data_IF_613512738087
#
_entry.id   IF_613512738087
#
_cell.length_a   1.000
_cell.length_b   1.000
_cell.length_c   1.000
_cell.angle_alpha   90.00
_cell.angle_beta   90.00
_cell.angle_gamma   90.00
#
_symmetry.space_group_name_H-M   'P 1'
#
loop_
_entity.id
_entity.type
_entity.pdbx_description
1 polymer ?
#
# COMPACT_ATOMS: atom_id res chain seq x y z
N UNK A 1 0.33 3.23 36.35
CA UNK A 1 1.82 3.89 36.54
C UNK A 1 2.43 2.41 36.55
N UNK A 2 3.78 3.13 35.33
CA UNK A 2 5.28 1.97 34.58
C UNK A 2 4.17 1.09 33.69
N UNK A 3 4.31 2.02 32.03
CA UNK A 3 4.16 1.26 30.90
C UNK A 3 5.09 1.65 30.28
N UNK A 4 6.29 2.86 30.85
CA UNK A 4 7.22 3.47 29.78
C UNK A 4 8.74 2.47 29.64
N UNK A 5 8.30 1.25 30.07
CA UNK A 5 9.38 0.32 30.58
C UNK A 5 9.54 -1.13 28.92
N UNK A 6 8.24 -1.16 28.83
CA UNK A 6 8.05 -1.98 27.66
C UNK A 6 8.18 -1.83 26.67
N UNK A 7 8.75 0.14 25.64
CA UNK A 7 8.10 0.40 24.47
C UNK A 7 10.13 0.40 24.13
N UNK A 8 10.47 0.33 25.32
CA UNK A 8 12.17 0.48 25.39
C UNK A 8 12.97 -0.64 24.42
N UNK A 9 12.42 -1.87 24.80
CA UNK A 9 12.75 -3.26 24.36
C UNK A 9 12.39 -3.64 22.73
N UNK A 10 11.66 -2.87 21.79
CA UNK A 10 11.70 -3.20 20.59
C UNK A 10 12.12 -2.90 19.44
N UNK A 11 13.10 -2.14 19.83
CA UNK A 11 13.79 -1.19 18.32
C UNK A 11 15.22 -1.64 18.15
N UNK A 12 16.05 -2.64 17.76
CA UNK A 12 17.11 -2.71 17.65
C UNK A 12 17.20 -2.45 15.36
N UNK A 13 17.68 -1.08 15.41
CA UNK A 13 17.08 -0.91 14.08
C UNK A 13 18.40 -1.86 13.04
N UNK A 14 17.84 -2.78 12.56
CA UNK A 14 18.62 -3.71 11.57
C UNK A 14 18.86 -2.78 10.37
N UNK A 15 20.33 -3.38 10.07
CA UNK A 15 21.38 -2.52 8.70
C UNK A 15 20.65 -3.34 7.47
N UNK A 16 20.29 -2.67 6.58
CA UNK A 16 19.39 -3.99 5.33
C UNK A 16 21.28 -3.71 4.84
N UNK A 17 21.76 -4.93 4.19
CA UNK A 17 22.68 -4.68 3.12
C UNK A 17 21.88 -5.21 1.93
N UNK A 18 22.09 -4.63 0.42
CA UNK A 18 21.77 -5.02 -0.89
C UNK A 18 22.32 -5.89 -1.14
N UNK A 19 23.08 -7.02 -0.81
CA UNK A 19 23.43 -7.88 -0.86
C UNK A 19 22.40 -9.21 -0.32
N UNK A 20 21.67 -9.14 0.71
CA UNK A 20 20.84 -10.00 1.62
C UNK A 20 19.51 -9.77 0.65
N UNK A 21 18.65 -8.38 0.10
CA UNK A 21 17.85 -8.60 -0.34
C UNK A 21 18.07 -9.42 -1.67
N UNK A 22 18.89 -8.66 -2.95
CA UNK A 22 19.55 -9.83 -4.14
C UNK A 22 18.84 -11.89 -4.07
N UNK A 23 19.73 -11.80 -3.18
CA UNK A 23 19.40 -13.63 -2.76
C UNK A 23 17.92 -14.31 -2.47
N UNK A 24 17.00 -13.21 -1.72
CA UNK A 24 15.53 -13.20 -2.50
C UNK A 24 15.07 -12.78 -3.12
N UNK A 25 15.67 -12.30 -4.28
CA UNK A 25 14.89 -11.46 -5.55
C UNK A 25 15.62 -12.39 -6.74
N UNK A 26 15.88 -13.66 -6.49
CA UNK A 26 16.43 -14.38 -7.88
C UNK A 26 14.92 -15.21 -8.10
N UNK A 27 14.67 -14.97 -9.69
CA UNK A 27 13.57 -15.25 -10.48
C UNK A 27 13.87 -16.72 -11.17
N UNK A 28 13.18 -17.65 -11.48
CA UNK A 28 13.73 -18.87 -12.59
C UNK A 28 12.94 -18.08 -14.01
N UNK A 29 13.89 -18.63 -15.01
CA UNK A 29 13.75 -18.20 -15.88
C UNK A 29 12.33 -18.30 -17.06
N UNK A 30 11.38 -19.28 -16.15
CA UNK A 30 10.43 -19.38 -17.17
C UNK A 30 8.79 -19.35 -15.86
N UNK A 31 9.69 -18.65 -15.04
CA UNK A 31 8.18 -17.59 -14.31
C UNK A 31 7.60 -16.33 -14.68
N UNK A 32 6.40 -16.91 -14.40
CA UNK A 32 5.52 -15.62 -15.08
C UNK A 32 4.93 -15.03 -14.18
N UNK A 33 4.72 -13.35 -14.87
CA UNK A 33 4.32 -12.06 -14.28
C UNK A 33 3.58 -12.38 -13.15
N UNK A 34 2.67 -13.16 -13.48
CA UNK A 34 1.46 -13.45 -11.78
C UNK A 34 1.94 -13.92 -10.09
N UNK A 35 3.49 -14.83 -10.79
CA UNK A 35 4.02 -15.58 -9.76
C UNK A 35 4.64 -14.47 -8.64
N UNK A 36 4.75 -12.96 -8.87
CA UNK A 36 5.44 -12.44 -8.39
C UNK A 36 4.41 -11.28 -7.89
N UNK A 37 3.51 -11.88 -7.42
CA UNK A 37 2.23 -11.08 -7.05
C UNK A 37 1.83 -9.89 -7.70
N UNK A 38 1.14 -8.72 -7.06
CA UNK A 38 0.15 -7.96 -7.23
C UNK A 38 -0.20 -6.74 -6.24
N UNK A 39 0.60 -6.37 -7.05
CA UNK A 39 0.42 -4.58 -5.51
C UNK A 39 -0.19 -3.61 -6.01
N UNK A 40 -1.44 -3.55 -5.18
CA UNK A 40 -2.27 -2.66 -5.31
C UNK A 40 -1.82 -1.42 -4.97
N UNK A 41 -1.50 0.09 -4.87
CA UNK A 41 -1.27 1.33 -4.29
C UNK A 41 -2.66 2.22 -4.73
N UNK A 42 -3.06 2.42 -3.25
CA UNK A 42 -4.43 3.21 -3.28
C UNK A 42 -3.75 4.58 -2.95
N UNK A 43 -4.23 5.46 -3.47
CA UNK A 43 -3.19 7.06 -2.97
C UNK A 43 -3.54 8.09 -4.25
N UNK A 44 -2.42 9.14 -4.45
CA UNK A 44 -2.64 10.46 -5.49
C UNK A 44 -4.25 10.85 -5.90
N UNK A 45 -4.58 11.45 -4.21
CA UNK A 45 -5.24 12.52 -4.30
C UNK A 45 -5.33 14.18 -4.64
N UNK A 46 -6.51 14.69 -5.25
CA UNK A 46 -6.85 15.77 -6.06
C UNK A 46 -5.31 16.62 -5.82
N UNK A 47 -4.42 17.32 -5.89
CA UNK A 47 -3.08 17.91 -5.91
C UNK A 47 -1.96 17.03 -5.98
N UNK A 48 -1.89 15.45 -5.39
CA UNK A 48 -0.87 14.34 -4.29
C UNK A 48 -0.94 13.64 -5.73
N UNK A 49 -1.43 13.64 -6.76
CA UNK A 49 -0.74 12.32 -7.90
C UNK A 49 -0.02 11.75 -7.80
N UNK A 50 1.22 12.49 -8.01
CA UNK A 50 2.78 11.99 -8.10
C UNK A 50 3.29 11.48 -6.96
N UNK A 51 2.76 11.06 -5.94
CA UNK A 51 2.72 10.47 -4.78
C UNK A 51 2.54 8.80 -4.90
N UNK A 52 1.41 8.85 -5.02
CA UNK A 52 0.87 7.41 -6.05
C UNK A 52 1.97 6.95 -6.65
N UNK A 53 1.99 7.53 -7.84
CA UNK A 53 2.38 7.12 -9.01
C UNK A 53 4.38 6.81 -8.76
N UNK A 54 4.88 7.22 -8.20
CA UNK A 54 6.17 7.22 -7.42
C UNK A 54 6.50 5.79 -7.05
N UNK A 55 5.12 5.85 -5.71
CA UNK A 55 5.33 4.18 -5.13
C UNK A 55 4.77 3.14 -6.25
N UNK A 56 4.10 3.39 -7.10
CA UNK A 56 3.55 2.78 -7.95
C UNK A 56 5.27 1.92 -9.23
N UNK A 57 5.98 3.31 -9.52
CA UNK A 57 6.77 3.12 -10.58
C UNK A 57 7.95 2.28 -9.32
N UNK A 58 8.41 2.56 -7.99
CA UNK A 58 9.27 2.04 -7.64
C UNK A 58 8.52 0.63 -6.60
N UNK A 59 7.38 0.01 -7.08
CA UNK A 59 6.98 -0.98 -6.86
C UNK A 59 7.18 -2.10 -8.15
N UNK A 60 7.27 -1.46 -9.32
CA UNK A 60 7.77 -2.17 -10.45
C UNK A 60 9.20 -2.27 -10.76
N UNK A 61 10.03 -1.31 -10.52
CA UNK A 61 11.49 -1.32 -10.22
C UNK A 61 11.62 -2.63 -9.13
N UNK A 62 11.71 -2.57 -7.96
CA UNK A 62 11.67 -3.22 -7.31
C UNK A 62 11.09 -5.03 -7.55
N UNK A 63 10.27 -4.86 -8.74
CA UNK A 63 10.27 -6.64 -9.28
C UNK A 63 8.71 -6.86 -8.97
N UNK A 64 8.02 -5.96 -8.66
CA UNK A 64 6.84 -6.71 -8.68
C UNK A 64 5.71 -7.28 -10.13
N UNK A 65 5.12 -8.41 -9.95
CA UNK A 65 4.84 -8.89 -11.09
C UNK A 65 3.82 -8.08 -12.00
N UNK A 66 2.83 -7.74 -11.04
CA UNK A 66 1.88 -6.67 -11.37
C UNK A 66 1.14 -5.58 -10.12
N UNK A 67 1.80 -4.42 -11.10
CA UNK A 67 1.41 -3.28 -9.93
C UNK A 67 0.04 -2.29 -10.43
N UNK A 68 -0.97 -2.16 -9.34
CA UNK A 68 -2.27 -1.34 -9.82
C UNK A 68 -2.21 -0.33 -9.02
N UNK A 69 -2.54 0.94 -9.91
CA UNK A 69 -2.74 2.44 -8.93
C UNK A 69 -3.95 2.71 -9.07
N UNK A 70 -4.95 2.52 -7.74
CA UNK A 70 -5.97 3.29 -7.52
C UNK A 70 -5.92 4.85 -7.13
N UNK A 71 -6.49 5.91 -7.95
CA UNK A 71 -6.27 7.24 -7.89
C UNK A 71 -7.41 7.50 -8.67
N UNK A 72 -7.70 9.25 -8.08
CA UNK A 72 -8.44 10.00 -8.86
C UNK A 72 -8.46 9.87 -10.41
N UNK A 73 -9.28 10.13 -10.92
CA UNK A 73 -9.84 9.53 -12.56
C UNK A 73 -9.10 10.90 -13.32
N UNK A 74 -8.69 11.99 -12.69
CA UNK A 74 -7.98 13.08 -13.57
C UNK A 74 -6.63 12.89 -13.84
N UNK A 75 -6.34 11.78 -13.05
CA UNK A 75 -4.45 11.73 -12.56
C UNK A 75 -4.22 10.15 -13.96
N UNK A 76 -5.25 9.58 -14.41
CA UNK A 76 -5.26 8.56 -15.13
C UNK A 76 -4.29 9.04 -16.54
N UNK A 77 -4.26 9.63 -16.96
CA UNK A 77 -4.12 10.06 -18.80
C UNK A 77 -2.07 10.91 -17.93
N UNK A 78 -1.99 11.43 -17.33
CA UNK A 78 -0.59 12.04 -16.33
C UNK A 78 -0.16 10.82 -16.10
N UNK A 79 -0.49 9.31 -15.69
CA UNK A 79 0.15 8.59 -14.68
C UNK A 79 0.20 7.68 -16.42
N UNK A 80 -0.41 7.31 -17.26
CA UNK A 80 -0.11 6.18 -18.31
C UNK A 80 0.96 7.05 -18.89
N UNK A 81 1.13 8.14 -19.34
CA UNK A 81 2.09 8.80 -19.84
C UNK A 81 3.45 9.03 -18.91
N UNK A 82 3.71 8.63 -17.77
CA UNK A 82 5.07 8.72 -17.11
C UNK A 82 5.42 7.22 -16.43
N UNK A 83 4.04 6.34 -16.55
CA UNK A 83 4.83 5.15 -16.11
C UNK A 83 3.88 3.81 -17.19
N UNK A 84 3.74 3.71 -18.04
CA UNK A 84 2.64 2.86 -18.78
C UNK A 84 2.89 1.07 -18.60
N UNK A 85 3.65 1.28 -17.56
CA UNK A 85 3.81 -0.39 -16.71
C UNK A 85 2.89 -0.73 -15.88
N UNK A 86 2.29 0.42 -15.64
CA UNK A 86 1.25 0.51 -14.22
C UNK A 86 0.02 0.83 -15.02
N UNK A 87 -0.89 -0.58 -14.24
CA UNK A 87 -2.36 -0.37 -14.67
C UNK A 87 -3.10 0.64 -13.72
N UNK A 88 -3.37 1.56 -14.15
CA UNK A 88 -4.11 3.02 -13.47
C UNK A 88 -5.91 2.59 -13.70
N UNK A 89 -6.38 2.88 -12.21
CA UNK A 89 -7.33 2.64 -12.02
C UNK A 89 -8.12 3.55 -11.72
N UNK A 90 -9.04 4.33 -12.10
CA UNK A 90 -9.76 5.48 -11.87
C UNK A 90 -11.05 5.22 -10.95
N UNK A 91 -10.80 5.61 -9.18
CA UNK A 91 -11.43 5.23 -8.39
C UNK A 91 -11.55 6.84 -7.74
N UNK A 92 -12.96 7.17 -7.56
CA UNK A 92 -13.83 8.35 -7.31
C UNK A 92 -14.77 8.48 -6.12
N UNK A 93 -14.96 6.63 -5.84
CA UNK A 93 -15.59 6.64 -4.90
C UNK A 93 -14.94 5.77 -3.82
N UNK A 94 -15.50 5.33 -2.74
CA UNK A 94 -15.31 3.71 -2.23
C UNK A 94 -15.73 2.90 -3.02
N UNK A 95 -17.03 3.18 -2.99
CA UNK A 95 -17.59 1.75 -4.00
C UNK A 95 -16.99 1.61 -5.35
N UNK A 96 -15.80 2.36 -5.73
CA UNK A 96 -15.53 2.13 -7.05
C UNK A 96 -14.27 1.44 -7.06
N UNK A 97 -13.57 1.26 -5.81
CA UNK A 97 -12.43 1.00 -5.45
C UNK A 97 -12.53 -0.83 -4.93
N UNK A 98 -14.09 -1.02 -4.38
CA UNK A 98 -14.21 -2.70 -4.00
C UNK A 98 -14.02 -3.32 -5.17
N UNK A 99 -13.90 -3.21 -6.07
CA UNK A 99 -13.70 -4.19 -7.19
C UNK A 99 -12.33 -4.25 -7.88
N UNK A 100 -11.30 -3.56 -7.52
CA UNK A 100 -10.03 -3.73 -7.03
C UNK A 100 -9.49 -4.55 -5.95
N UNK A 101 -9.81 -5.07 -4.65
CA UNK A 101 -9.54 -5.09 -3.44
C UNK A 101 -9.82 -6.56 -3.42
N UNK A 102 -10.41 -7.36 -4.56
CA UNK A 102 -10.54 -8.71 -4.48
C UNK A 102 -9.51 -9.93 -4.56
N UNK A 103 -8.44 -9.03 -5.78
CA UNK A 103 -7.24 -9.65 -6.10
C UNK A 103 -5.62 -9.27 -5.68
N UNK A 104 -5.27 -8.08 -5.33
CA UNK A 104 -4.15 -8.17 -4.43
C UNK A 104 -3.39 -8.97 -3.58
N UNK A 105 -2.09 -9.20 -4.03
CA UNK A 105 -1.25 -10.04 -2.85
C UNK A 105 -0.95 -8.61 -2.21
N UNK A 106 -0.63 -8.00 -2.11
CA UNK A 106 -0.46 -6.81 -0.91
C UNK A 106 -1.62 -5.57 -1.32
N UNK A 107 -1.91 -4.73 -0.61
CA UNK A 107 -2.54 -3.42 -0.61
C UNK A 107 -1.22 -2.44 -0.16
N UNK A 108 -0.56 -1.22 -0.89
CA UNK A 108 -0.09 -0.17 0.12
C UNK A 108 -0.71 1.52 -0.10
N UNK A 109 -1.34 1.58 1.11
CA UNK A 109 -2.33 2.29 1.23
C UNK A 109 -1.76 3.88 1.93
N UNK A 110 -1.38 4.92 1.31
CA UNK A 110 -1.28 6.06 1.73
C UNK A 110 -1.16 6.87 0.86
N UNK A 111 0.17 7.04 0.13
CA UNK A 111 0.98 7.88 -0.89
C UNK A 111 0.57 8.99 -1.34
N UNK A 112 0.38 10.02 -0.79
CA UNK A 112 -0.57 11.36 -1.37
C UNK A 112 -1.88 11.26 -1.37
N UNK A 113 -2.66 10.22 -0.12
CA UNK A 113 -4.37 9.70 -0.17
C UNK A 113 -4.78 11.08 0.18
N UNK A 114 -4.10 12.31 1.25
CA UNK A 114 -4.47 13.42 1.74
C UNK A 114 -5.75 12.56 2.65
N UNK A 115 -6.76 13.83 3.17
CA UNK A 115 -7.14 13.92 4.65
C UNK A 115 -8.85 14.25 4.36
N UNK A 116 -9.01 13.87 3.09
CA UNK A 116 -10.61 14.26 2.81
C UNK A 116 -11.43 13.36 3.21
N UNK A 117 -12.33 13.58 2.30
CA UNK A 117 -13.55 12.40 2.67
C UNK A 117 -13.27 11.24 1.32
N UNK A 118 -12.96 11.25 1.03
CA UNK A 118 -12.56 10.61 -0.52
C UNK A 118 -11.27 9.57 0.55
N UNK A 119 -10.19 10.12 1.19
CA UNK A 119 -9.48 9.50 1.60
C UNK A 119 -9.91 8.44 2.95
N UNK A 120 -10.78 8.62 3.44
CA UNK A 120 -11.66 8.28 4.72
C UNK A 120 -12.30 7.05 4.10
N UNK A 121 -12.62 7.53 2.96
CA UNK A 121 -13.53 6.17 2.45
C UNK A 121 -12.50 4.79 1.83
N UNK A 122 -11.46 5.33 1.00
CA UNK A 122 -10.45 4.50 0.93
C UNK A 122 -9.92 3.96 1.99
N UNK A 123 -9.16 4.41 2.84
CA UNK A 123 -8.77 3.57 4.07
C UNK A 123 -9.99 2.65 4.44
N UNK A 124 -10.94 3.29 4.72
CA UNK A 124 -12.14 2.19 5.35
C UNK A 124 -12.42 1.00 4.71
N UNK A 125 -12.12 0.94 2.82
CA UNK A 125 -12.68 -0.04 2.55
C UNK A 125 -11.15 -0.92 2.05
N UNK A 126 -10.01 -0.26 2.30
CA UNK A 126 -8.71 -1.15 1.96
C UNK A 126 -8.84 -1.99 3.16
N UNK A 127 -9.08 -1.25 4.47
CA UNK A 127 -9.30 -1.97 5.71
C UNK A 127 -10.12 -3.30 5.86
N UNK A 128 -11.46 -2.80 5.75
CA UNK A 128 -12.20 -4.30 5.70
C UNK A 128 -11.97 -5.47 4.56
N UNK A 129 -11.71 -4.87 3.51
CA UNK A 129 -10.97 -6.13 2.44
C UNK A 129 -9.78 -6.84 2.61
N UNK A 130 -8.89 -5.88 3.44
CA UNK A 130 -7.75 -6.39 3.24
C UNK A 130 -7.87 -7.84 4.88
N UNK A 131 -8.75 -7.23 6.01
CA UNK A 131 -8.92 -7.90 7.02
C UNK A 131 -9.82 -9.12 6.75
N UNK A 132 -10.99 -9.17 5.67
CA UNK A 132 -11.64 -10.38 4.91
C UNK A 132 -11.08 -11.09 4.19
N UNK A 133 -9.80 -10.74 3.05
CA UNK A 133 -9.39 -11.08 2.69
C UNK A 133 -8.07 -11.82 3.04
N UNK A 134 -7.20 -11.78 4.05
CA UNK A 134 -6.06 -11.80 5.42
C UNK A 134 -4.85 -10.84 4.39
N UNK A 135 -4.93 -9.92 3.07
CA UNK A 135 -4.24 -9.34 2.38
C UNK A 135 -2.83 -8.52 3.32
N UNK A 136 -1.53 -8.36 2.74
CA UNK A 136 -1.02 -7.45 4.07
C UNK A 136 -1.46 -6.00 3.58
N UNK A 137 -1.17 -5.50 4.70
CA UNK A 137 -0.96 -4.03 4.10
C UNK A 137 0.33 -3.43 4.48
N UNK A 138 0.79 -2.56 3.40
CA UNK A 138 1.75 -1.16 3.77
C UNK A 138 0.84 0.07 4.16
N UNK A 139 0.86 0.69 5.26
CA UNK A 139 0.26 1.92 5.23
C UNK A 139 1.56 3.46 5.85
N UNK A 140 1.36 4.33 4.98
CA UNK A 140 2.51 5.15 4.79
C UNK A 140 1.70 6.61 4.73
N UNK A 141 2.38 7.75 5.29
CA UNK A 141 1.77 8.69 4.53
C UNK A 141 0.82 9.13 5.25
N UNK A 142 -0.37 9.84 4.92
CA UNK A 142 -1.58 10.28 5.16
C UNK A 142 -2.49 8.90 5.80
N UNK A 143 -2.45 7.67 4.98
CA UNK A 143 -2.80 6.25 5.68
C UNK A 143 -2.55 6.05 7.31
N UNK A 144 -1.00 7.06 7.28
CA UNK A 144 -0.96 6.38 9.26
C UNK A 144 -1.97 7.77 10.21
N UNK A 145 -1.96 8.98 8.75
CA UNK A 145 -2.42 9.88 10.04
C UNK A 145 -4.03 9.85 10.18
N UNK A 146 -4.45 8.90 9.25
CA UNK A 146 -6.04 8.86 8.94
C UNK A 146 -6.52 7.31 9.94
N UNK A 147 -5.23 6.43 10.32
CA UNK A 147 -5.55 5.33 10.41
C UNK A 147 -5.99 5.58 12.37
N UNK A 148 -5.83 6.06 12.80
CA UNK A 148 -6.39 6.16 14.12
C UNK A 148 -7.88 6.70 14.16
N UNK A 149 -8.41 6.86 13.43
CA UNK A 149 -9.69 7.30 13.37
C UNK A 149 -10.53 6.15 13.23
N UNK A 150 -9.99 5.22 12.44
CA UNK A 150 -10.60 3.56 12.19
C UNK A 150 -10.35 2.44 12.86
N UNK A 151 -9.21 2.05 13.23
CA UNK A 151 -8.76 1.07 14.22
C UNK A 151 -9.67 0.50 15.81
N UNK A 152 -10.03 1.74 16.15
CA UNK A 152 -11.32 1.21 17.04
C UNK A 152 -12.27 0.70 16.71
N UNK A 153 -12.76 0.91 15.32
CA UNK A 153 -13.53 0.56 14.92
C UNK A 153 -13.65 -0.66 13.77
N UNK A 154 -12.78 -1.14 13.19
CA UNK A 154 -11.97 -1.94 11.90
C UNK A 154 -10.77 -2.62 12.75
N UNK A 155 -10.95 -3.90 12.84
CA UNK A 155 -9.41 -4.74 13.48
C UNK A 155 -8.44 -4.32 11.99
N UNK A 156 -7.47 -4.24 12.33
CA UNK A 156 -6.35 -4.75 11.51
C UNK A 156 -6.33 -5.83 10.88
N UNK A 157 -5.84 -6.06 9.62
CA UNK A 157 -5.50 -7.30 8.84
C UNK A 157 -4.35 -7.98 9.93
N UNK A 158 -4.28 -9.17 9.77
CA UNK A 158 -3.08 -9.92 10.40
C UNK A 158 -1.78 -9.64 10.38
N UNK A 159 -1.38 -9.02 8.84
CA UNK A 159 0.25 -8.57 8.85
C UNK A 159 0.26 -6.72 8.12
N UNK A 160 0.34 -5.95 8.77
CA UNK A 160 0.45 -4.16 8.28
C UNK A 160 1.63 -3.84 8.60
N UNK A 161 2.43 -2.84 7.78
CA UNK A 161 3.67 -2.56 8.18
C UNK A 161 3.60 -1.23 8.08
N UNK A 162 3.82 -0.53 8.27
CA UNK A 162 4.37 1.00 8.25
C UNK A 162 5.74 2.13 8.39
N UNK A 163 5.80 3.01 7.67
CA UNK A 163 7.01 3.00 7.55
C UNK A 163 7.44 3.78 9.00
N UNK A 164 8.76 3.03 9.19
CA UNK A 164 9.32 3.00 10.84
C UNK A 164 8.38 2.10 11.83
N UNK A 165 7.41 1.46 11.35
CA UNK A 165 6.65 0.97 12.42
C UNK A 165 6.41 -0.18 11.96
N UNK A 166 6.28 -1.64 12.57
CA UNK A 166 5.88 -3.10 12.52
C UNK A 166 4.39 -2.71 13.68
N UNK A 167 3.10 -2.63 12.91
CA UNK A 167 1.58 -3.25 13.72
C UNK A 167 1.77 -4.53 13.35
N UNK A 168 2.16 -5.13 14.53
CA UNK A 168 1.67 -6.50 14.57
C UNK A 168 0.39 -7.05 15.71
N UNK A 169 -1.08 -7.47 15.30
CA UNK A 169 -1.81 -7.39 15.58
C UNK A 169 -2.17 -8.92 16.37
#
# INVERSE_FOLDING_TARGET
>A
INDTNNFKKIMKAQKINSLTLKKKLTRSSDAHKGEFGHVLVIGGNIGFGGAGLLASRASVNCGAGLVSLATRSSHVSASLNFCPEVMVKPVDSGQALEKYLNSPSVICLGPGLGQDFWSEQMIYKSLEAAKKNNVPMLIDADGLNLLPKFIKKLPLPKKVYGHGWILSG
#
